data_IF_520816317573
#
_entry.id   IF_520816317573
#
_cell.length_a   1.000
_cell.length_b   1.000
_cell.length_c   1.000
_cell.angle_alpha   90.00
_cell.angle_beta   90.00
_cell.angle_gamma   90.00
#
_symmetry.space_group_name_H-M   'P 1'
#
loop_
_entity.id
_entity.type
_entity.pdbx_description
1 polymer ?
#
# COMPACT_ATOMS: atom_id res chain seq x y z
N UNK A 1 17.84 2.72 13.11
CA UNK A 1 16.49 3.77 13.17
C UNK A 1 15.77 4.21 12.12
N UNK A 2 16.71 5.34 12.20
CA UNK A 2 16.28 6.57 11.31
C UNK A 2 15.96 6.56 10.18
N UNK A 3 17.18 5.67 9.70
CA UNK A 3 17.11 5.08 7.79
C UNK A 3 15.65 4.32 7.31
N UNK A 4 14.95 3.70 8.62
CA UNK A 4 14.04 2.61 8.13
C UNK A 4 12.83 3.49 8.52
N UNK A 5 13.06 4.36 9.37
CA UNK A 5 11.94 5.32 9.31
C UNK A 5 11.36 6.60 8.02
N UNK A 6 12.71 6.55 7.27
CA UNK A 6 12.75 7.20 6.36
C UNK A 6 12.25 6.34 5.15
N UNK A 7 12.82 5.20 5.03
CA UNK A 7 12.24 4.58 3.65
C UNK A 7 11.15 4.17 3.87
N UNK A 8 10.39 4.00 4.97
CA UNK A 8 8.93 3.69 5.10
C UNK A 8 7.90 4.59 5.07
N UNK A 9 8.69 5.97 5.23
CA UNK A 9 8.03 7.38 4.78
C UNK A 9 7.88 7.44 3.25
N UNK A 10 9.05 7.40 2.67
CA UNK A 10 8.96 7.18 1.12
C UNK A 10 8.38 6.22 0.60
N UNK A 11 8.21 5.02 1.29
CA UNK A 11 7.45 4.01 0.72
C UNK A 11 5.79 4.35 0.82
N UNK A 12 5.25 4.72 1.80
CA UNK A 12 3.56 4.87 1.72
C UNK A 12 3.64 6.19 1.51
N UNK A 13 4.61 6.84 1.07
CA UNK A 13 4.21 8.34 0.06
C UNK A 13 4.04 7.74 -1.20
N UNK A 14 5.23 6.79 -1.91
CA UNK A 14 4.78 6.28 -2.90
C UNK A 14 3.10 5.30 -3.26
N UNK A 15 3.44 4.68 -2.40
CA UNK A 15 1.83 3.70 -2.53
C UNK A 15 0.74 4.79 -2.20
N UNK A 16 0.82 6.15 -1.60
CA UNK A 16 -0.34 6.33 -1.25
C UNK A 16 -0.53 7.30 -3.01
N UNK A 17 -0.01 7.88 -3.45
CA UNK A 17 0.33 8.54 -4.53
C UNK A 17 -0.47 7.17 -5.79
N UNK A 18 -0.02 5.80 -5.82
CA UNK A 18 -0.22 5.26 -6.47
C UNK A 18 -1.94 4.88 -5.78
N UNK A 19 -2.35 4.26 -4.85
CA UNK A 19 -3.97 4.48 -4.79
C UNK A 19 -4.67 5.72 -5.70
N UNK A 20 -4.39 6.88 -5.00
CA UNK A 20 -4.67 7.71 -5.64
C UNK A 20 -4.94 7.89 -7.28
N UNK A 21 -3.64 7.86 -8.11
CA UNK A 21 -3.73 7.06 -9.22
C UNK A 21 -4.73 6.01 -9.58
N UNK A 22 -4.62 5.02 -8.68
CA UNK A 22 -5.90 4.08 -9.30
C UNK A 22 -7.46 4.17 -8.89
N UNK A 23 -7.36 5.20 -7.84
CA UNK A 23 -8.80 5.67 -7.65
C UNK A 23 -9.48 6.11 -8.68
N UNK A 24 -8.57 7.58 -9.36
CA UNK A 24 -8.74 8.04 -10.19
C UNK A 24 -8.99 7.40 -11.55
N UNK A 25 -8.28 6.33 -11.73
CA UNK A 25 -8.14 5.49 -12.99
C UNK A 25 -9.35 4.89 -12.99
N UNK A 26 -10.00 4.44 -11.94
CA UNK A 26 -11.54 3.20 -11.71
C UNK A 26 -12.47 4.20 -12.24
N UNK A 27 -11.76 5.78 -11.98
CA UNK A 27 -13.50 6.49 -12.08
C UNK A 27 -13.85 6.98 -13.43
N UNK A 28 -12.60 6.88 -14.59
CA UNK A 28 -12.27 7.59 -15.57
C UNK A 28 -12.14 6.28 -16.78
N UNK A 29 -13.20 5.48 -17.18
CA UNK A 29 -13.67 4.32 -17.45
C UNK A 29 -11.81 3.14 -18.38
N UNK A 30 -12.08 2.93 -16.90
CA UNK A 30 -10.32 1.90 -17.24
C UNK A 30 -10.49 0.77 -18.22
N UNK A 31 -9.67 0.52 -18.19
CA UNK A 31 -8.62 -0.84 -18.89
C UNK A 31 -8.08 -2.00 -18.36
N UNK A 32 -9.02 -3.12 -18.50
CA UNK A 32 -8.06 -4.25 -17.95
C UNK A 32 -6.78 -4.05 -17.41
N UNK A 33 -5.56 -3.69 -18.70
CA UNK A 33 -4.84 -4.14 -19.01
C UNK A 33 -3.87 -3.05 -17.77
N UNK A 34 -4.45 -1.77 -18.09
CA UNK A 34 -4.05 -1.18 -17.04
C UNK A 34 -4.06 -1.13 -15.34
N UNK A 35 -5.24 -1.35 -15.22
CA UNK A 35 -5.53 -2.05 -13.80
C UNK A 35 -5.06 -3.14 -13.15
N UNK A 36 -4.61 -4.34 -13.79
CA UNK A 36 -3.19 -5.53 -13.58
C UNK A 36 -2.09 -4.92 -13.49
N UNK A 37 -1.42 -3.64 -14.36
CA UNK A 37 -0.15 -3.48 -14.03
C UNK A 37 -0.64 -2.57 -12.50
N UNK A 38 -1.32 -1.96 -12.29
CA UNK A 38 -1.73 -1.05 -10.80
C UNK A 38 -1.40 -2.08 -9.95
N UNK A 39 -2.52 -3.01 -9.76
CA UNK A 39 -2.39 -3.95 -8.75
C UNK A 39 -1.05 -4.81 -8.62
N UNK A 40 -0.10 -5.04 -9.77
CA UNK A 40 1.28 -5.53 -9.55
C UNK A 40 1.78 -4.52 -8.74
N UNK A 41 1.83 -3.46 -9.39
CA UNK A 41 2.99 -2.26 -8.52
C UNK A 41 2.20 -2.23 -7.27
N UNK A 42 1.29 -2.63 -6.84
CA UNK A 42 0.84 -1.93 -5.70
C UNK A 42 1.23 -3.26 -4.22
N UNK A 43 0.94 -4.48 -5.41
CA UNK A 43 1.48 -5.63 -4.86
C UNK A 43 2.75 -5.75 -3.68
N UNK A 44 3.81 -4.93 -5.00
CA UNK A 44 4.89 -5.25 -4.82
C UNK A 44 5.57 -4.12 -3.77
N UNK A 45 5.26 -3.00 -3.98
CA UNK A 45 4.86 -2.28 -3.08
C UNK A 45 4.76 -2.15 -1.52
N UNK A 46 3.31 -3.17 -1.47
CA UNK A 46 2.94 -4.07 -0.41
C UNK A 46 4.36 -5.12 0.49
N UNK A 47 4.59 -5.46 -0.35
CA UNK A 47 6.07 -6.32 0.40
C UNK A 47 6.90 -5.73 0.56
N UNK A 48 7.59 -4.67 0.01
CA UNK A 48 8.59 -3.76 0.60
C UNK A 48 7.70 -2.98 1.60
N UNK A 49 7.14 -3.31 1.85
CA UNK A 49 6.23 -2.03 3.37
C UNK A 49 6.64 -2.89 4.29
N UNK A 50 6.30 -3.70 3.99
CA UNK A 50 6.08 -5.13 5.23
C UNK A 50 7.04 -5.48 5.35
N UNK A 51 8.03 -5.56 4.89
CA UNK A 51 9.86 -6.30 4.63
C UNK A 51 10.22 -4.75 6.22
N UNK A 52 10.04 -3.92 5.79
CA UNK A 52 10.54 -2.40 6.22
C UNK A 52 10.05 -2.52 7.80
N UNK A 53 8.44 -2.22 7.64
CA UNK A 53 7.39 -2.54 8.82
C UNK A 53 8.18 -3.70 10.01
N UNK A 54 8.19 -4.74 9.85
CA UNK A 54 8.90 -5.73 10.27
C UNK A 54 10.37 -5.46 10.98
N UNK A 55 10.93 -5.11 10.27
CA UNK A 55 12.56 -4.11 10.69
C UNK A 55 12.04 -3.02 11.47
N UNK A 56 11.64 -2.36 11.32
CA UNK A 56 10.95 -1.37 12.32
C UNK A 56 10.64 -1.77 14.15
N UNK A 57 9.35 -2.85 13.91
CA UNK A 57 8.83 -3.46 14.59
C UNK A 57 9.64 -3.56 16.17
N UNK A 58 10.80 -4.44 16.00
CA UNK A 58 11.89 -4.66 17.27
C UNK A 58 12.28 -3.33 17.84
N UNK A 59 12.28 -2.54 16.76
CA UNK A 59 12.77 -0.88 17.35
C UNK A 59 12.37 0.03 17.95
N UNK A 60 10.94 -0.45 17.87
CA UNK A 60 9.69 0.54 18.74
C UNK A 60 9.83 0.45 20.16
N UNK A 61 9.68 1.84 20.90
CA UNK A 61 9.96 1.78 21.87
C UNK A 61 8.47 1.31 22.47
N UNK A 62 8.20 0.27 23.73
CA UNK A 62 6.40 0.28 24.38
C UNK A 62 5.82 1.57 24.34
N UNK A 63 6.13 2.92 24.33
CA UNK A 63 5.32 3.74 24.51
C UNK A 63 4.89 3.96 23.22
N UNK A 64 5.30 3.75 22.20
CA UNK A 64 4.87 3.82 20.88
C UNK A 64 4.51 3.04 19.98
N UNK A 65 4.51 1.94 20.95
CA UNK A 65 4.26 0.52 19.94
C UNK A 65 2.70 0.40 19.42
N UNK A 66 1.88 0.26 20.55
CA UNK A 66 0.31 0.29 20.15
C UNK A 66 -0.28 0.94 19.02
N UNK A 67 0.46 2.46 18.64
CA UNK A 67 0.45 3.59 17.70
C UNK A 67 1.14 2.85 16.54
N UNK A 68 2.42 2.78 16.71
CA UNK A 68 2.79 2.48 15.64
C UNK A 68 2.30 1.22 14.91
N UNK A 69 1.69 -0.11 15.50
CA UNK A 69 0.95 -1.54 15.16
C UNK A 69 -0.14 -0.79 14.31
N UNK A 70 -1.48 0.15 14.96
CA UNK A 70 -2.34 0.20 14.60
C UNK A 70 -2.21 0.95 13.19
N UNK A 71 -1.67 1.98 13.23
CA UNK A 71 -0.95 2.88 12.08
C UNK A 71 -0.33 2.13 10.74
N UNK A 72 0.36 1.08 10.93
CA UNK A 72 1.20 -0.16 10.27
C UNK A 72 -0.54 -1.01 9.86
N UNK A 73 -1.18 -1.38 10.51
CA UNK A 73 -2.07 -2.03 10.00
C UNK A 73 -3.24 -1.07 8.86
N UNK A 74 -3.72 0.05 9.68
CA UNK A 74 -4.81 0.41 8.79
C UNK A 74 -4.30 0.92 7.69
N UNK A 75 -2.81 1.06 7.21
CA UNK A 75 -2.35 1.66 5.91
C UNK A 75 -2.42 0.12 5.38
N UNK A 76 -1.66 -1.06 5.66
CA UNK A 76 -1.87 -1.68 5.21
C UNK A 76 -3.07 -2.23 4.52
N UNK A 77 -4.45 -2.40 5.47
CA UNK A 77 -5.55 -2.52 5.06
C UNK A 77 -6.44 -1.77 3.78
N UNK A 78 -6.20 -0.80 3.97
CA UNK A 78 -5.92 0.93 2.80
C UNK A 78 -5.61 -0.12 1.21
N UNK A 79 -3.94 -0.68 1.30
CA UNK A 79 -3.51 -1.66 0.62
C UNK A 79 -4.30 -2.44 -0.30
N UNK A 80 -5.05 -3.05 0.77
CA UNK A 80 -5.52 -4.68 0.23
C UNK A 80 -6.72 -4.57 0.16
N UNK A 81 -7.56 -2.98 0.62
CA UNK A 81 -8.72 -2.80 -0.12
C UNK A 81 -8.81 -2.34 -1.73
N UNK A 82 -7.80 -1.53 -2.14
CA UNK A 82 -7.32 -1.04 -3.27
C UNK A 82 -6.95 -1.83 -4.05
N UNK A 83 -6.02 -3.19 -3.86
CA UNK A 83 -5.94 -4.20 -4.77
C UNK A 83 -7.20 -4.81 -4.91
N UNK A 84 -7.63 -5.18 -4.16
CA UNK A 84 -9.10 -6.33 -4.49
C UNK A 84 -10.10 -4.98 -5.31
N UNK A 85 -10.15 -3.74 -5.21
CA UNK A 85 -11.07 -3.15 -6.01
C UNK A 85 -10.55 -3.00 -7.44
N UNK A 86 -8.98 -2.92 -7.59
CA UNK A 86 -8.40 -3.02 -9.43
C UNK A 86 -8.73 -4.22 -9.46
N UNK A 87 -8.65 -5.39 -8.87
CA UNK A 87 -8.93 -7.12 -9.52
C UNK A 87 -10.38 -7.10 -10.14
N UNK A 88 -11.53 -6.58 -8.82
CA UNK A 88 -12.92 -6.61 -9.52
C UNK A 88 -13.24 -6.02 -10.49
N UNK A 89 -12.82 -4.82 -10.50
CA UNK A 89 -12.94 -3.71 -11.86
C UNK A 89 -12.42 -4.59 -13.11
N UNK A 90 -11.07 -4.96 -12.65
CA UNK A 90 -10.54 -6.01 -13.83
C UNK A 90 -11.65 -7.57 -14.80
N UNK A 91 -12.14 -7.38 -13.06
CA UNK A 91 -12.68 -8.95 -13.82
C UNK A 91 -13.95 -8.37 -14.61
N UNK A 92 -14.86 -7.58 -13.84
CA UNK A 92 -16.16 -7.03 -14.62
C UNK A 92 -16.25 -6.79 -16.30
N UNK A 93 -14.75 -6.34 -16.46
CA UNK A 93 -14.49 -5.83 -18.04
C UNK A 93 -14.30 -6.81 -18.71
N UNK A 94 -14.10 -7.63 -18.04
CA UNK A 94 -14.19 -8.86 -19.35
C UNK A 94 -15.16 -9.97 -19.98
#
# INVERSE_FOLDING_TARGET
>A
MDRLKLKRSALRTQVTKLISEAELFLASDANDGALSVLSSRLSALQLQLNEVDNAIEPLVVDEDAEQNYISTIEYNDRIVACIAKLSQEAEEQK
#
